data_IF_601323381673
#
_entry.id   IF_601323381673
#
_cell.length_a   1.000
_cell.length_b   1.000
_cell.length_c   1.000
_cell.angle_alpha   90.00
_cell.angle_beta   90.00
_cell.angle_gamma   90.00
#
_symmetry.space_group_name_H-M   'P 1'
#
loop_
_entity.id
_entity.type
_entity.pdbx_description
1 polymer ?
#
# COMPACT_ATOMS: atom_id res chain seq x y z
N UNK A 1 -22.01 -4.00 11.54
CA UNK A 1 -20.42 -4.46 11.65
C UNK A 1 -19.55 -2.82 11.12
N UNK A 2 -19.08 -2.31 11.87
CA UNK A 2 -18.15 -1.30 11.61
C UNK A 2 -17.15 -1.95 10.25
N UNK A 3 -17.23 -1.11 9.34
CA UNK A 3 -16.31 -1.15 8.22
C UNK A 3 -15.20 -1.12 8.76
N UNK A 4 -14.35 -1.39 8.30
CA UNK A 4 -12.97 -2.13 8.43
C UNK A 4 -12.01 -0.97 7.70
N UNK A 5 -10.91 -0.07 8.63
CA UNK A 5 -10.27 1.23 8.43
C UNK A 5 -9.14 0.83 7.22
N UNK A 6 -9.37 1.71 6.37
CA UNK A 6 -7.59 1.51 5.71
C UNK A 6 -7.28 2.89 5.77
N UNK A 7 -5.14 2.92 5.73
CA UNK A 7 -4.68 4.03 5.64
C UNK A 7 -3.87 3.79 4.20
N UNK A 8 -4.43 4.95 3.52
CA UNK A 8 -3.18 5.29 2.45
C UNK A 8 -2.19 6.27 2.53
N UNK A 9 -1.30 6.16 2.51
CA UNK A 9 -0.05 6.90 3.14
C UNK A 9 0.43 7.09 1.46
N UNK A 10 0.02 9.06 1.72
CA UNK A 10 0.42 9.41 0.04
C UNK A 10 1.44 10.31 0.69
N UNK A 11 2.87 9.80 -0.22
CA UNK A 11 3.97 10.45 -0.16
C UNK A 11 4.32 11.29 -1.10
N UNK A 12 5.18 12.93 -1.40
CA UNK A 12 5.24 13.40 -2.26
C UNK A 12 6.02 12.77 -3.53
N UNK A 13 5.63 12.63 -4.83
CA UNK A 13 6.45 11.54 -5.80
C UNK A 13 5.97 10.24 -5.75
N UNK A 14 4.56 10.04 -5.09
CA UNK A 14 4.01 8.85 -5.19
C UNK A 14 3.22 8.93 -6.75
N UNK A 15 3.11 7.08 -6.86
CA UNK A 15 2.53 6.72 -8.04
C UNK A 15 1.05 7.39 -8.03
N UNK A 16 0.66 8.31 -9.18
CA UNK A 16 -0.80 8.32 -8.96
C UNK A 16 -1.51 7.57 -9.51
N UNK A 17 -1.78 6.08 -10.29
CA UNK A 17 -2.56 5.81 -10.66
C UNK A 17 -2.16 4.22 -9.85
N UNK A 18 -1.76 4.24 -8.86
CA UNK A 18 -1.23 3.15 -7.65
C UNK A 18 -2.45 3.83 -6.11
N UNK A 19 -2.05 5.17 -6.29
CA UNK A 19 -3.00 5.87 -5.04
C UNK A 19 -4.46 5.67 -5.33
N UNK A 20 -4.42 6.36 -6.95
CA UNK A 20 -5.79 7.13 -6.73
C UNK A 20 -6.76 5.42 -7.05
N UNK A 21 -6.65 4.14 -7.90
CA UNK A 21 -7.40 2.93 -8.33
C UNK A 21 -7.19 2.12 -6.74
N UNK A 22 -6.11 2.62 -5.70
CA UNK A 22 -6.30 1.65 -4.87
C UNK A 22 -7.71 2.33 -3.77
N UNK A 23 -7.41 3.74 -3.81
CA UNK A 23 -8.61 4.40 -3.23
C UNK A 23 -9.85 4.32 -3.80
N UNK A 24 -9.95 4.09 -4.46
CA UNK A 24 -11.20 3.91 -5.56
C UNK A 24 -11.74 2.52 -4.93
N UNK A 25 -11.21 1.60 -5.41
CA UNK A 25 -11.33 0.04 -5.26
C UNK A 25 -11.89 -0.31 -3.94
N UNK A 26 -11.03 0.26 -2.74
CA UNK A 26 -10.91 0.08 -1.61
C UNK A 26 -12.52 0.42 -0.96
N UNK A 27 -12.95 1.45 -1.74
CA UNK A 27 -14.15 2.33 -1.40
C UNK A 27 -15.12 2.08 -1.38
N UNK A 28 -15.37 1.52 -3.10
CA UNK A 28 -16.14 0.51 -3.63
C UNK A 28 -16.36 -0.82 -2.37
N UNK A 29 -15.45 -1.17 -2.53
CA UNK A 29 -14.99 -2.17 -1.28
C UNK A 29 -16.18 -2.50 -0.22
N UNK A 30 -15.97 -1.06 0.23
CA UNK A 30 -17.26 -0.70 1.36
C UNK A 30 -16.25 -0.78 3.00
N UNK A 31 -15.21 -0.48 2.06
CA UNK A 31 -13.58 -0.29 3.49
C UNK A 31 -14.21 1.54 3.73
N UNK A 32 -13.73 2.23 5.15
CA UNK A 32 -13.44 3.28 5.53
C UNK A 32 -11.89 3.50 4.97
N UNK A 33 -11.81 4.61 4.11
CA UNK A 33 -10.55 4.92 3.60
C UNK A 33 -9.89 5.97 3.67
N UNK A 34 -8.76 6.28 4.63
CA UNK A 34 -8.20 7.81 4.84
C UNK A 34 -7.30 7.57 3.95
N UNK A 35 -7.06 8.87 3.11
CA UNK A 35 -5.87 9.32 2.23
C UNK A 35 -5.61 10.07 2.71
N UNK A 36 -3.87 9.90 3.68
CA UNK A 36 -3.25 10.77 4.69
C UNK A 36 -1.90 10.88 3.78
N UNK A 37 -1.39 12.50 3.31
CA UNK A 37 -0.72 12.79 3.09
C UNK A 37 0.99 13.00 4.29
N UNK A 38 1.56 12.22 4.09
CA UNK A 38 2.79 12.01 4.51
C UNK A 38 3.59 13.28 4.97
N UNK A 39 3.63 14.58 4.14
CA UNK A 39 4.01 15.69 4.62
C UNK A 39 3.03 16.40 4.95
N UNK A 40 1.77 16.31 5.36
CA UNK A 40 0.57 17.13 5.51
C UNK A 40 -0.60 16.91 4.76
N UNK A 41 -1.49 18.43 4.71
CA UNK A 41 -2.47 18.25 4.22
C UNK A 41 -2.50 18.54 2.82
N UNK A 42 -1.32 19.38 2.40
CA UNK A 42 -1.39 20.22 0.94
C UNK A 42 -1.30 19.59 -0.26
N UNK A 43 -1.71 19.52 -1.08
CA UNK A 43 -1.75 19.32 -2.54
C UNK A 43 -0.35 18.72 -2.85
N UNK A 44 -0.54 17.30 -2.96
CA UNK A 44 0.95 16.36 -2.93
C UNK A 44 1.12 16.09 -4.38
N UNK A 45 2.44 16.75 -4.92
CA UNK A 45 2.76 16.22 -6.62
C UNK A 45 3.38 15.14 -6.48
N UNK A 46 2.75 14.23 -7.66
CA UNK A 46 2.95 12.93 -7.69
C UNK A 46 3.96 12.69 -8.84
N UNK A 47 4.12 11.22 -9.11
CA UNK A 47 5.41 11.19 -9.88
C UNK A 47 5.15 11.68 -11.50
N UNK A 48 4.22 11.58 -11.98
CA UNK A 48 3.68 12.40 -13.53
C UNK A 48 2.72 13.71 -13.31
N UNK A 49 3.87 14.27 -12.52
CA UNK A 49 2.58 15.87 -12.06
C UNK A 49 1.36 16.02 -11.70
N UNK A 50 0.77 14.86 -12.07
CA UNK A 50 -0.64 14.86 -11.33
C UNK A 50 -0.31 15.67 -9.67
N UNK A 51 -1.65 16.26 -8.94
CA UNK A 51 -1.72 16.91 -7.85
C UNK A 51 -2.59 15.97 -7.26
N UNK A 52 -2.63 15.20 -6.00
CA UNK A 52 -3.72 14.58 -5.44
C UNK A 52 -3.81 15.47 -4.05
N UNK A 53 -5.11 15.76 -3.63
CA UNK A 53 -5.05 16.50 -2.72
C UNK A 53 -5.81 15.16 -1.11
N UNK A 54 -4.88 14.74 0.06
CA UNK A 54 -5.03 13.75 0.83
C UNK A 54 -6.00 14.61 1.68
N UNK A 55 -6.91 13.67 2.54
CA UNK A 55 -8.26 14.07 3.29
C UNK A 55 -7.50 14.43 4.44
N UNK A 56 -6.51 14.16 4.81
CA UNK A 56 -5.72 14.74 6.18
C UNK A 56 -4.03 14.45 5.81
N UNK A 57 -3.44 15.29 6.90
CA UNK A 57 -2.33 14.56 7.11
C UNK A 57 -2.05 13.11 8.18
N UNK A 58 -0.68 12.96 7.86
CA UNK A 58 -0.11 11.64 8.38
C UNK A 58 -0.08 11.52 9.90
N UNK A 59 0.08 12.91 10.93
CA UNK A 59 0.23 12.98 12.07
C UNK A 59 -0.92 12.97 12.67
N UNK A 60 -2.06 13.60 11.91
CA UNK A 60 -3.32 13.59 12.32
C UNK A 60 -3.90 11.50 11.94
N UNK A 61 -3.87 11.22 11.54
CA UNK A 61 -4.03 9.68 10.77
C UNK A 61 -4.14 8.90 11.72
N UNK A 62 -2.97 9.20 12.33
CA UNK A 62 -1.69 8.39 13.29
C UNK A 62 -2.94 7.99 14.50
N UNK A 63 -3.66 9.58 14.77
CA UNK A 63 -4.40 9.34 15.96
C UNK A 63 -5.68 8.51 15.94
N UNK A 64 -5.93 8.42 14.34
CA UNK A 64 -7.61 7.14 14.36
C UNK A 64 -7.23 6.31 13.86
N UNK A 65 -6.25 5.51 14.35
CA UNK A 65 -6.23 4.20 14.29
C UNK A 65 -6.93 3.14 15.43
N UNK A 66 -6.69 2.46 15.55
CA UNK A 66 -5.92 1.31 14.60
C UNK A 66 -6.77 1.10 13.22
N UNK A 67 -5.39 0.93 12.33
CA UNK A 67 -5.99 0.48 10.86
C UNK A 67 -5.67 -0.81 10.90
N UNK A 68 -6.95 -1.59 10.25
CA UNK A 68 -7.04 -3.05 9.50
C UNK A 68 -5.99 -3.26 8.31
N UNK A 69 -5.38 -2.22 8.00
CA UNK A 69 -4.58 -2.26 6.78
C UNK A 69 -4.33 -0.91 6.70
N UNK A 70 -2.76 -0.66 6.58
CA UNK A 70 -1.81 0.34 6.08
C UNK A 70 -1.04 -0.41 4.26
N UNK A 71 -1.64 1.16 3.74
CA UNK A 71 -1.45 0.84 2.35
C UNK A 71 -0.55 1.75 1.60
N UNK A 72 0.82 1.42 0.90
CA UNK A 72 2.21 2.05 0.52
C UNK A 72 1.88 2.19 -0.58
N UNK A 73 1.24 3.41 -1.49
CA UNK A 73 1.68 2.99 -3.04
C UNK A 73 3.17 3.93 -3.34
N UNK A 74 3.50 3.20 -4.51
CA UNK A 74 4.88 3.22 -4.77
C UNK A 74 5.30 4.71 -5.46
N UNK A 75 6.15 4.75 -6.71
CA UNK A 75 6.90 6.13 -6.78
C UNK A 75 7.98 5.89 -6.48
N UNK A 76 9.03 5.95 -7.25
CA UNK A 76 10.54 6.23 -6.84
C UNK A 76 10.66 7.10 -5.66
N UNK A 77 10.40 8.42 -6.07
CA UNK A 77 10.72 9.21 -5.04
C UNK A 77 9.82 9.27 -3.85
N UNK A 78 8.40 8.72 -3.73
CA UNK A 78 7.59 8.26 -2.76
C UNK A 78 8.18 7.13 -1.73
N UNK A 79 8.33 5.97 -2.67
CA UNK A 79 8.91 4.88 -2.05
C UNK A 79 10.46 5.67 -0.97
N UNK A 80 11.02 6.44 -1.58
CA UNK A 80 12.16 6.94 -1.02
C UNK A 80 11.82 7.83 0.57
N UNK A 81 10.96 8.52 -0.01
CA UNK A 81 10.57 9.49 1.37
C UNK A 81 9.51 8.37 2.09
N UNK A 82 9.02 7.56 1.87
CA UNK A 82 8.50 6.15 2.99
C UNK A 82 9.18 5.52 3.60
N UNK A 83 10.79 5.11 2.96
CA UNK A 83 12.01 4.48 3.28
C UNK A 83 12.45 5.18 4.24
N UNK A 84 12.27 6.69 4.35
CA UNK A 84 13.15 7.59 5.19
C UNK A 84 12.27 8.04 6.21
N UNK A 85 10.73 7.67 6.30
CA UNK A 85 9.98 8.58 7.07
C UNK A 85 9.95 7.90 8.85
N UNK A 86 10.45 8.18 9.64
CA UNK A 86 10.70 7.18 11.32
C UNK A 86 9.22 7.03 11.39
N UNK A 87 8.49 8.38 11.39
CA UNK A 87 6.78 7.85 11.63
C UNK A 87 5.87 6.77 10.91
N UNK A 88 6.24 6.44 9.57
CA UNK A 88 6.29 5.47 8.96
C UNK A 88 6.58 4.41 9.69
N UNK A 89 7.90 3.95 9.48
CA UNK A 89 8.45 2.96 10.48
C UNK A 89 7.49 2.57 11.54
N UNK A 90 7.44 3.60 12.39
CA UNK A 90 6.55 3.11 13.64
C UNK A 90 5.36 2.46 13.68
N UNK A 91 4.69 3.37 12.45
CA UNK A 91 3.38 2.79 12.21
C UNK A 91 3.15 1.22 11.85
N UNK A 92 3.97 0.79 10.54
CA UNK A 92 4.20 -0.54 10.02
C UNK A 92 4.55 -1.07 10.93
N UNK A 93 5.64 -0.94 11.82
CA UNK A 93 6.27 -1.85 12.94
C UNK A 93 5.06 -2.47 13.77
N UNK A 94 4.35 -1.39 14.65
CA UNK A 94 3.08 -1.63 15.19
C UNK A 94 2.02 -2.23 13.98
N UNK A 95 2.02 -2.12 12.91
CA UNK A 95 0.50 -2.88 12.50
C UNK A 95 1.60 -4.43 12.19
N UNK A 96 2.25 -5.21 11.46
CA UNK A 96 3.41 -5.93 11.97
C UNK A 96 3.57 -6.77 13.27
N UNK A 97 3.84 -6.47 14.41
CA UNK A 97 3.49 -6.90 15.43
C UNK A 97 1.85 -7.26 16.16
N UNK A 98 0.64 -6.27 15.75
CA UNK A 98 -0.43 -6.51 15.74
C UNK A 98 -0.71 -7.46 14.79
N UNK A 99 -0.22 -7.85 14.05
CA UNK A 99 -0.36 -8.72 12.65
C UNK A 99 -1.79 -8.38 11.82
N UNK A 100 -1.78 -7.06 11.89
CA UNK A 100 -2.46 -6.09 10.52
C UNK A 100 -1.89 -5.96 9.45
N UNK A 101 -2.92 -5.32 8.98
CA UNK A 101 -2.34 -5.73 7.20
C UNK A 101 -1.36 -5.18 7.16
N UNK A 102 -0.15 -4.97 6.07
CA UNK A 102 0.83 -4.40 5.03
C UNK A 102 0.75 -4.26 3.48
N UNK A 103 0.27 -3.26 3.32
CA UNK A 103 0.15 -3.78 1.80
C UNK A 103 0.88 -2.37 1.27
N UNK A 104 1.85 -3.04 -0.23
CA UNK A 104 3.02 -2.32 -0.45
C UNK A 104 2.73 -2.67 -2.32
N UNK A 105 2.97 -1.20 -2.92
CA UNK A 105 2.81 -1.82 -4.43
C UNK A 105 4.32 -0.86 -4.83
N UNK A 106 4.84 -1.73 -5.99
CA UNK A 106 5.84 -1.16 -7.47
C UNK A 106 7.25 -1.17 -6.20
N UNK A 107 7.59 0.19 -5.99
CA UNK A 107 8.51 0.59 -5.35
C UNK A 107 8.77 0.78 -3.94
N UNK A 108 7.44 0.91 -3.55
CA UNK A 108 6.89 1.12 -2.05
C UNK A 108 7.44 -0.38 -1.30
N UNK A 109 7.56 -1.70 -1.56
CA UNK A 109 7.98 -2.88 -0.80
C UNK A 109 9.06 -2.43 -0.53
N UNK A 110 10.18 -1.68 -0.70
CA UNK A 110 11.53 -1.49 -0.43
C UNK A 110 11.41 -0.64 1.06
N UNK A 111 9.95 -0.04 1.59
CA UNK A 111 10.36 0.40 2.80
C UNK A 111 10.00 -0.41 3.93
N UNK A 112 9.36 -2.10 3.39
CA UNK A 112 9.44 -3.03 4.20
C UNK A 112 10.83 -3.47 4.87
N UNK A 113 11.67 -3.61 3.68
CA UNK A 113 12.49 -3.64 4.06
C UNK A 113 13.57 -2.55 4.55
N UNK A 114 13.41 -1.62 4.97
CA UNK A 114 13.91 0.00 5.32
C UNK A 114 13.38 -0.06 7.02
N UNK A 115 12.09 -0.42 7.26
CA UNK A 115 11.69 -0.57 8.32
C UNK A 115 11.78 -1.84 9.34
N UNK A 116 12.47 -3.40 8.40
CA UNK A 116 12.35 -4.60 9.24
C UNK A 116 10.94 -5.17 9.08
N UNK A 117 9.91 -4.76 8.62
CA UNK A 117 8.70 -5.33 8.57
C UNK A 117 8.27 -6.64 7.57
N UNK A 118 8.13 -7.57 7.94
CA UNK A 118 7.92 -8.91 8.01
C UNK A 118 9.08 -9.65 7.17
N UNK A 119 10.04 -9.56 7.89
CA UNK A 119 11.53 -10.45 7.30
C UNK A 119 10.97 -11.99 7.52
N UNK A 120 11.78 -12.79 6.14
CA UNK A 120 11.57 -13.91 5.63
C UNK A 120 10.15 -14.50 4.83
N UNK A 121 9.48 -13.45 4.87
CA UNK A 121 7.92 -13.27 4.34
C UNK A 121 8.61 -13.21 2.11
N UNK A 122 7.62 -14.05 1.85
CA UNK A 122 7.36 -13.73 0.03
C UNK A 122 6.91 -12.54 -0.45
N UNK A 123 7.67 -11.81 -1.35
CA UNK A 123 7.17 -10.57 -1.87
C UNK A 123 7.10 -10.40 -2.90
N UNK A 124 6.42 -9.72 -3.68
CA UNK A 124 6.82 -9.07 -4.65
C UNK A 124 7.31 -7.46 -5.20
N UNK A 125 7.75 -6.71 -5.87
CA UNK A 125 8.08 -5.40 -6.64
C UNK A 125 8.21 -5.18 -7.57
N UNK A 126 8.10 -3.74 -8.04
CA UNK A 126 8.51 -3.63 -9.34
C UNK A 126 9.59 -4.13 -10.03
N UNK A 127 9.84 -4.41 -11.11
CA UNK A 127 11.07 -5.79 -10.94
C UNK A 127 12.11 -4.92 -11.96
N UNK A 128 12.50 -4.14 -10.98
CA UNK A 128 13.73 -3.45 -11.14
C UNK A 128 15.39 -4.19 -10.26
N UNK A 129 16.18 -4.39 -10.88
CA UNK A 129 16.96 -4.94 -10.21
C UNK A 129 17.05 -4.82 -8.59
N UNK A 130 17.71 -3.09 -8.72
CA UNK A 130 18.13 -2.95 -7.47
C UNK A 130 16.94 -3.27 -6.32
N UNK A 131 15.51 -2.82 -6.57
CA UNK A 131 14.26 -3.15 -5.45
C UNK A 131 14.17 -4.73 -5.03
N UNK A 132 14.26 -5.72 -6.02
CA UNK A 132 14.93 -6.97 -5.64
C UNK A 132 16.11 -7.34 -4.86
N UNK A 133 17.42 -6.58 -5.16
CA UNK A 133 18.34 -6.85 -4.67
C UNK A 133 18.28 -6.14 -2.93
N UNK A 134 17.84 -5.32 -3.00
CA UNK A 134 17.67 -4.34 -1.51
C UNK A 134 16.60 -5.39 -0.46
N UNK A 135 15.61 -6.11 -1.23
CA UNK A 135 14.44 -7.50 -0.87
C UNK A 135 15.32 -8.41 -0.60
N UNK A 136 15.85 -9.25 -1.58
CA UNK A 136 16.71 -10.23 -1.16
C UNK A 136 18.00 -10.40 -0.11
N UNK A 137 18.45 -9.18 -0.29
CA UNK A 137 19.76 -8.62 0.72
C UNK A 137 18.71 -8.73 2.42
N UNK A 138 17.35 -8.22 2.51
CA UNK A 138 16.98 -7.61 3.99
C UNK A 138 16.00 -9.00 4.08
N UNK A 139 16.39 -10.30 3.43
CA UNK A 139 16.05 -11.90 4.05
C UNK A 139 14.57 -12.00 3.76
N UNK A 140 14.00 -11.18 2.68
CA UNK A 140 12.51 -11.55 2.17
C UNK A 140 13.07 -12.50 0.23
N UNK A 141 11.68 -13.44 0.42
CA UNK A 141 11.89 -14.41 -0.76
C UNK A 141 10.83 -14.12 -1.89
N UNK A 142 12.11 -13.40 -2.58
CA UNK A 142 11.40 -12.51 -3.78
C UNK A 142 10.49 -13.41 -4.98
N UNK A 143 9.15 -12.85 -5.31
CA UNK A 143 8.15 -13.63 -6.64
C UNK A 143 8.57 -12.86 -7.91
N UNK A 144 9.28 -13.48 -8.08
CA UNK A 144 9.12 -12.75 -10.04
C UNK A 144 7.71 -12.46 -11.27
N UNK A 145 6.90 -13.91 -11.07
CA UNK A 145 5.94 -14.47 -11.59
C UNK A 145 4.70 -14.17 -11.03
N UNK A 146 4.40 -13.30 -10.00
CA UNK A 146 3.25 -13.06 -9.66
C UNK A 146 3.05 -11.77 -9.33
N UNK A 147 1.62 -11.48 -9.65
CA UNK A 147 1.17 -9.96 -9.74
C UNK A 147 1.13 -9.33 -8.70
N UNK A 148 0.51 -10.28 -7.79
CA UNK A 148 0.10 -10.27 -6.06
C UNK A 148 0.75 -11.29 -5.57
N UNK A 149 1.54 -10.79 -4.30
CA UNK A 149 1.81 -11.89 -3.36
C UNK A 149 1.24 -11.36 -1.75
N UNK A 150 0.53 -12.45 -1.32
CA UNK A 150 0.28 -12.74 0.09
C UNK A 150 1.06 -13.56 0.81
N UNK A 151 1.36 -13.00 1.88
CA UNK A 151 2.38 -13.77 2.72
C UNK A 151 1.70 -13.44 4.74
N UNK A 152 0.85 -13.86 5.14
CA UNK A 152 0.66 -13.53 6.55
C UNK A 152 -0.10 -12.36 6.48
N UNK A 153 0.69 -11.47 6.61
CA UNK A 153 -0.33 -10.12 6.82
C UNK A 153 0.74 -8.89 6.25
N UNK A 154 1.78 -9.91 5.36
CA UNK A 154 2.21 -8.22 4.06
C UNK A 154 1.40 -8.98 2.70
N UNK A 155 1.24 -8.03 1.95
CA UNK A 155 0.48 -8.04 0.65
C UNK A 155 1.31 -6.71 -0.08
N UNK A 156 1.86 -7.60 -1.07
CA UNK A 156 2.90 -6.72 -2.18
C UNK A 156 2.37 -6.78 -3.80
N UNK A 157 2.73 -6.04 -4.42
CA UNK A 157 2.47 -6.13 -5.66
C UNK A 157 3.08 -5.59 -6.74
N UNK A 158 3.36 -5.17 -7.98
CA UNK A 158 4.20 -5.10 -8.87
C UNK A 158 4.42 -3.35 -9.47
N UNK A 159 3.09 -3.17 -9.33
CA UNK A 159 2.98 -1.90 -10.24
C UNK A 159 2.02 -1.38 -10.77
N UNK A 160 1.55 0.05 -11.37
CA UNK A 160 0.23 0.50 -11.77
C UNK A 160 -0.50 -0.73 -12.61
N UNK A 161 -0.33 -1.41 -13.47
CA UNK A 161 -0.99 -2.33 -14.16
C UNK A 161 -1.42 -3.35 -13.13
N UNK A 162 -1.03 -3.56 -12.13
CA UNK A 162 -1.65 -4.74 -11.23
C UNK A 162 -2.37 -4.09 -10.15
N UNK A 163 -2.42 -2.56 -10.29
CA UNK A 163 -3.02 -1.92 -9.16
C UNK A 163 -4.65 -2.80 -8.97
N UNK A 164 -5.35 -2.72 -9.80
CA UNK A 164 -6.38 -3.31 -9.82
C UNK A 164 -6.94 -4.49 -9.21
N UNK A 165 -5.81 -5.46 -9.37
CA UNK A 165 -5.50 -6.78 -8.43
C UNK A 165 -5.03 -6.30 -7.17
N UNK A 166 -4.47 -6.09 -6.93
CA UNK A 166 -3.04 -5.75 -5.46
C UNK A 166 -4.79 -4.92 -4.11
N UNK A 167 -6.15 -3.77 -5.14
CA UNK A 167 -6.76 -3.85 -4.32
C UNK A 167 -7.72 -4.14 -3.92
N UNK A 168 -8.49 -5.25 -5.29
CA UNK A 168 -9.44 -6.10 -5.27
C UNK A 168 -8.84 -7.29 -4.63
N UNK A 169 -7.34 -7.66 -3.80
CA UNK A 169 -6.89 -9.17 -2.90
C UNK A 169 -7.59 -8.24 -1.67
N UNK A 170 -6.94 -6.73 -1.20
CA UNK A 170 -7.23 -6.60 -0.36
C UNK A 170 -8.43 -6.23 0.33
N UNK A 171 -9.95 -6.01 -0.76
CA UNK A 171 -11.08 -6.11 -0.45
C UNK A 171 -11.57 -7.66 -0.16
N UNK A 172 -11.20 -8.70 -0.92
CA UNK A 172 -11.42 -9.99 -0.50
C UNK A 172 -10.75 -10.65 0.74
N UNK A 173 -10.00 -10.19 1.22
CA UNK A 173 -9.17 -10.30 2.46
C UNK A 173 -9.95 -9.61 3.45
N UNK A 174 -10.47 -8.00 3.45
CA UNK A 174 -10.63 -7.54 4.58
C UNK A 174 -12.39 -7.51 4.70
N UNK A 175 -12.89 -7.94 3.68
CA UNK A 175 -14.67 -7.79 3.16
C UNK A 175 -14.98 -9.53 2.70
N UNK A 176 -14.73 -9.72 1.71
CA UNK A 176 -15.15 -11.07 1.33
C UNK A 176 -14.90 -11.26 -0.55
N UNK A 177 -14.79 -12.19 -1.13
CA UNK A 177 -14.93 -12.35 -2.44
C UNK A 177 -15.62 -12.22 -3.19
N UNK A 178 -17.05 -12.30 -2.37
CA UNK A 178 -18.16 -11.88 -3.07
C UNK A 178 -18.38 -10.68 -3.91
N UNK A 179 -17.43 -9.99 -2.30
CA UNK A 179 -17.60 -7.76 -2.63
C UNK A 179 -16.71 -7.73 -3.95
N UNK A 180 -15.54 -8.33 -3.37
CA UNK A 180 -14.00 -8.40 -4.58
C UNK A 180 -14.81 -8.46 -6.01
N UNK A 181 -15.32 -9.18 -6.32
CA UNK A 181 -16.06 -10.03 -8.11
C UNK A 181 -17.01 -9.00 -8.38
N UNK A 182 -18.06 -8.13 -6.78
CA UNK A 182 -18.71 -7.40 -7.35
C UNK A 182 -18.04 -6.05 -7.95
N UNK A 183 -17.16 -5.65 -6.89
CA UNK A 183 -16.37 -4.26 -7.23
C UNK A 183 -15.60 -4.54 -8.63
N UNK A 184 -15.14 -5.82 -9.00
CA UNK A 184 -14.50 -5.78 -10.06
C UNK A 184 -15.22 -5.93 -11.31
N UNK A 185 -16.21 -6.57 -11.61
CA UNK A 185 -17.43 -6.26 -12.70
C UNK A 185 -18.09 -4.93 -12.54
N UNK A 186 -18.35 -4.31 -11.65
CA UNK A 186 -18.90 -2.72 -11.59
C UNK A 186 -17.89 -1.88 -12.18
N UNK A 187 -16.51 -2.04 -11.87
CA UNK A 187 -15.45 -1.88 -12.78
C UNK A 187 -14.70 -1.84 -13.91
N UNK A 188 -15.70 -2.86 -14.62
CA UNK A 188 -15.41 -3.99 -15.73
C UNK A 188 -13.81 -4.19 -15.95
N UNK A 189 -13.09 -4.23 -14.80
CA UNK A 189 -12.07 -5.00 -14.42
C UNK A 189 -12.06 -6.98 -15.12
N UNK A 190 -11.57 -7.08 -16.19
CA UNK A 190 -11.47 -8.50 -16.81
C UNK A 190 -11.20 -9.55 -15.64
#
# INVERSE_FOLDING_TARGET
MTARKVLVILAPGAEEMETVISVDVLRRGGLDVLLAGLSGEEPVLCSRNVKICPDTSLAEARGRGPYDCILLPGGGQGSEALCSSKEVGEMLGEQDREGRMVAAVCAAPTALASHEIGAGKRVTSYPAPAFREKLESAGYHYEDAMSVVVDGNILTSRGPGTSFQFALEIVKILVSEEKSQEVSKAMLVA
#
